data_IF_114423745089
#
_entry.id   IF_114423745089
#
_cell.length_a   1.000
_cell.length_b   1.000
_cell.length_c   1.000
_cell.angle_alpha   90.00
_cell.angle_beta   90.00
_cell.angle_gamma   90.00
#
_symmetry.space_group_name_H-M   'P 1'
#
loop_
_entity.id
_entity.type
_entity.pdbx_description
1 polymer ?
#
# COMPACT_ATOMS: atom_id res chain seq x y z
N UNK A 1 -0.14 12.64 -9.24
CA UNK A 1 -0.72 10.50 -9.38
C UNK A 1 -2.32 10.87 -8.78
N UNK A 2 -2.64 9.66 -8.53
CA UNK A 2 -4.36 9.31 -7.64
C UNK A 2 -3.84 7.94 -7.13
N UNK A 3 -3.97 8.19 -5.61
CA UNK A 3 -3.63 7.17 -5.17
C UNK A 3 -5.55 6.31 -4.98
N UNK A 4 -5.72 5.21 -5.92
CA UNK A 4 -6.74 4.53 -5.83
C UNK A 4 -7.32 3.80 -4.64
N UNK A 5 -7.38 3.27 -4.07
CA UNK A 5 -7.68 1.90 -3.61
C UNK A 5 -8.70 0.69 -4.32
N UNK A 6 -8.02 -0.84 -4.41
CA UNK A 6 -8.67 -1.07 -5.16
C UNK A 6 -8.65 -2.85 -4.20
N UNK A 7 -9.59 -3.40 -4.43
CA UNK A 7 -10.23 -4.60 -3.75
C UNK A 7 -9.50 -5.99 -3.85
N UNK A 8 -8.24 -5.69 -4.55
CA UNK A 8 -7.21 -6.88 -5.31
C UNK A 8 -6.44 -6.79 -6.47
N UNK A 9 -5.84 -7.61 -7.08
CA UNK A 9 -4.56 -7.79 -7.90
C UNK A 9 -5.42 -7.31 -9.43
N UNK A 10 -6.71 -8.74 -9.28
CA UNK A 10 -7.53 -8.08 -10.81
C UNK A 10 -8.66 -6.95 -11.05
N UNK A 11 -8.93 -6.47 -9.92
CA UNK A 11 -9.27 -4.77 -9.54
C UNK A 11 -8.62 -3.91 -10.40
N UNK A 12 -7.34 -4.07 -9.63
CA UNK A 12 -6.43 -3.13 -10.56
C UNK A 12 -6.24 -3.37 -11.64
N UNK A 13 -6.07 -4.60 -12.55
CA UNK A 13 -5.93 -5.05 -13.80
C UNK A 13 -7.40 -4.56 -14.88
N UNK A 14 -8.65 -4.75 -14.20
CA UNK A 14 -9.82 -4.64 -15.15
C UNK A 14 -9.43 -3.13 -15.25
N UNK A 15 -9.46 -2.74 -14.10
CA UNK A 15 -9.63 -0.48 -14.00
C UNK A 15 -8.75 -0.06 -14.57
N UNK A 16 -7.48 -0.73 -15.02
CA UNK A 16 -6.57 -0.20 -15.86
C UNK A 16 -6.62 -0.39 -17.25
N UNK A 17 -6.64 -1.50 -17.78
CA UNK A 17 -7.40 -1.90 -18.90
C UNK A 17 -8.48 -0.96 -19.42
N UNK A 18 -9.32 -0.55 -18.92
CA UNK A 18 -10.81 -0.31 -19.19
C UNK A 18 -10.12 0.99 -19.34
N UNK A 19 -9.60 1.79 -18.66
CA UNK A 19 -8.91 3.00 -18.16
C UNK A 19 -8.15 3.60 -19.95
N UNK A 20 -7.23 2.81 -20.04
CA UNK A 20 -6.47 2.60 -21.17
C UNK A 20 -7.34 2.71 -22.42
N UNK A 21 -8.16 1.53 -22.41
CA UNK A 21 -9.32 1.64 -23.49
C UNK A 21 -10.04 2.45 -24.20
N UNK A 22 -10.45 3.00 -23.20
CA UNK A 22 -11.93 3.45 -23.39
C UNK A 22 -11.69 5.31 -23.51
N UNK A 23 -10.83 5.73 -22.62
CA UNK A 23 -10.24 7.26 -22.54
C UNK A 23 -8.57 7.22 -22.96
N UNK A 24 -7.80 6.34 -23.73
CA UNK A 24 -6.69 6.09 -24.24
C UNK A 24 -5.76 7.05 -23.55
N UNK A 25 -5.69 6.84 -22.17
CA UNK A 25 -4.88 7.09 -21.26
C UNK A 25 -3.55 6.05 -21.05
N UNK A 26 -2.31 6.86 -21.32
CA UNK A 26 -0.84 5.79 -20.33
C UNK A 26 -0.98 6.17 -18.98
N UNK A 27 -1.50 4.79 -18.14
CA UNK A 27 -1.50 4.83 -17.26
C UNK A 27 0.17 4.08 -16.69
N UNK A 28 0.52 4.97 -15.69
CA UNK A 28 2.39 4.38 -15.02
C UNK A 28 1.49 4.15 -13.74
N UNK A 29 1.30 2.59 -13.70
CA UNK A 29 1.06 1.96 -11.85
C UNK A 29 2.42 1.60 -11.33
N UNK A 30 2.39 2.34 -10.50
CA UNK A 30 3.59 2.44 -8.88
C UNK A 30 2.89 0.84 -8.10
N UNK A 31 3.84 0.13 -7.83
CA UNK A 31 3.99 -1.16 -7.00
C UNK A 31 2.73 -0.61 -5.85
N UNK A 32 1.68 -2.02 -5.17
CA UNK A 32 0.92 -1.52 -4.46
C UNK A 32 1.51 -1.58 -3.31
N UNK A 33 1.43 -0.24 -2.26
CA UNK A 33 1.35 -0.57 -0.99
C UNK A 33 0.71 -0.76 0.04
N UNK A 34 1.13 -2.07 0.66
CA UNK A 34 0.36 -2.49 1.80
C UNK A 34 0.52 -1.80 3.24
N UNK A 35 -0.10 -1.76 4.34
CA UNK A 35 -0.27 -1.16 5.18
C UNK A 35 0.20 -1.70 6.41
N UNK A 36 1.80 -1.32 6.65
CA UNK A 36 2.43 -1.96 7.75
C UNK A 36 1.94 -1.07 9.05
N UNK A 37 2.05 -2.11 9.73
CA UNK A 37 1.95 -1.52 11.44
C UNK A 37 3.07 -1.62 12.18
N UNK A 38 3.46 -0.55 12.20
CA UNK A 38 4.65 0.00 13.42
C UNK A 38 4.16 0.05 14.82
N UNK A 39 4.76 -0.53 15.64
CA UNK A 39 4.99 -0.81 17.33
C UNK A 39 6.51 0.53 17.52
N UNK A 40 5.99 1.50 18.18
CA UNK A 40 7.28 2.68 18.61
C UNK A 40 7.36 2.11 20.20
N UNK A 41 8.50 2.41 20.67
CA UNK A 41 9.04 1.83 21.84
C UNK A 41 8.61 3.09 22.58
N UNK A 42 7.87 3.71 22.46
CA UNK A 42 7.05 4.35 23.30
C UNK A 42 5.49 4.13 23.84
N UNK A 43 5.21 2.71 23.25
CA UNK A 43 4.21 2.21 23.29
C UNK A 43 3.04 2.73 22.10
N UNK A 44 3.13 3.14 20.65
CA UNK A 44 2.19 3.49 20.15
C UNK A 44 2.43 2.70 19.07
N UNK A 45 1.05 3.07 18.74
CA UNK A 45 0.65 1.95 17.22
C UNK A 45 0.23 2.74 16.19
N UNK A 46 1.06 2.91 15.07
CA UNK A 46 1.39 3.64 13.73
C UNK A 46 0.87 3.13 12.74
N UNK A 47 0.15 3.22 11.48
CA UNK A 47 -0.32 2.60 10.76
C UNK A 47 0.31 3.12 9.70
N UNK A 48 1.71 2.78 9.17
CA UNK A 48 2.10 3.27 7.36
C UNK A 48 1.84 3.12 6.29
N UNK A 49 1.07 3.99 5.82
CA UNK A 49 1.25 4.09 4.33
C UNK A 49 2.20 4.27 3.27
N UNK A 50 3.10 4.68 3.43
CA UNK A 50 4.21 5.00 2.78
C UNK A 50 5.51 5.08 3.50
N UNK A 51 6.33 4.15 3.05
CA UNK A 51 7.65 4.03 3.56
C UNK A 51 8.21 5.25 3.45
N UNK A 52 8.18 6.19 3.18
CA UNK A 52 8.63 7.48 3.41
C UNK A 52 8.03 8.61 4.75
N UNK A 53 7.12 7.60 5.33
CA UNK A 53 6.44 8.17 6.60
C UNK A 53 7.22 7.24 7.44
N UNK A 54 8.18 6.30 7.51
CA UNK A 54 9.11 5.56 8.06
C UNK A 54 9.37 6.42 9.24
N UNK A 55 9.26 6.48 10.42
CA UNK A 55 9.98 7.00 11.66
C UNK A 55 11.50 6.71 11.75
N UNK A 56 12.24 6.84 12.91
CA UNK A 56 13.46 6.91 13.00
C UNK A 56 13.87 5.49 13.77
N UNK A 57 14.25 4.35 13.29
CA UNK A 57 14.67 3.05 13.65
C UNK A 57 14.53 3.08 14.61
N UNK A 58 15.61 3.93 15.61
CA UNK A 58 15.71 3.57 17.34
C UNK A 58 14.24 3.77 17.48
N UNK A 59 13.27 4.20 17.11
CA UNK A 59 11.81 4.86 17.92
C UNK A 59 11.66 3.46 17.92
N UNK A 60 11.49 2.49 16.59
CA UNK A 60 10.58 0.89 16.23
C UNK A 60 10.96 0.14 17.03
N UNK A 61 10.00 -0.39 17.77
CA UNK A 61 10.19 -1.66 18.76
C UNK A 61 9.85 -3.15 17.62
N UNK A 62 9.03 -3.05 16.99
CA UNK A 62 8.58 -4.06 16.03
C UNK A 62 7.72 -3.41 14.81
N UNK A 63 7.89 -4.55 14.12
CA UNK A 63 7.06 -4.07 12.56
C UNK A 63 6.16 -5.24 12.55
N UNK A 64 4.87 -5.13 12.42
CA UNK A 64 3.83 -6.25 12.05
C UNK A 64 3.67 -5.85 10.58
N UNK A 65 3.49 -7.11 9.52
CA UNK A 65 3.51 -7.01 8.07
C UNK A 65 1.98 -7.70 8.39
N UNK A 66 1.14 -7.21 7.37
CA UNK A 66 -0.22 -7.53 6.62
C UNK A 66 0.04 -9.06 6.34
N UNK A 67 -0.26 -10.66 6.66
CA UNK A 67 -0.41 -11.83 6.13
C UNK A 67 -1.60 -12.34 5.84
N UNK A 68 -1.66 -12.48 4.62
CA UNK A 68 -3.17 -13.39 4.15
C UNK A 68 -2.97 -15.09 4.19
N UNK A 69 -3.64 -15.19 4.57
CA UNK A 69 -3.98 -16.81 4.17
C UNK A 69 -4.40 -17.56 3.06
N UNK A 70 -3.73 -17.55 1.87
CA UNK A 70 -4.46 -17.72 0.34
C UNK A 70 -4.71 -19.48 0.81
N UNK A 71 -6.52 -20.02 0.44
CA UNK A 71 -6.74 -21.26 0.16
C UNK A 71 -6.80 -21.90 -1.33
#
# INVERSE_FOLDING_TARGET
GFRCGFLGLLHLEIVQERLSREFDLDLVTTAPSVVYRLHLTDGTEMEMHNPVDMPDVQRIEYIEEPWIKAT
#
